data_IF_453219466332
#
_entry.id   IF_453219466332
#
_cell.length_a   1.000
_cell.length_b   1.000
_cell.length_c   1.000
_cell.angle_alpha   90.00
_cell.angle_beta   90.00
_cell.angle_gamma   90.00
#
_symmetry.space_group_name_H-M   'P 1'
#
loop_
_entity.id
_entity.type
_entity.pdbx_description
1 polymer ?
#
# COMPACT_ATOMS: atom_id res chain seq x y z
N UNK A 1 8.26 -9.50 2.06
CA UNK A 1 7.27 -9.85 1.51
C UNK A 1 6.41 -10.32 2.72
N UNK A 2 4.93 -9.50 2.69
CA UNK A 2 3.95 -9.48 3.74
C UNK A 2 2.93 -10.94 3.24
N UNK A 3 2.65 -11.95 3.33
CA UNK A 3 1.71 -12.63 2.90
C UNK A 3 0.65 -12.71 3.58
N UNK A 4 -0.47 -11.10 3.75
CA UNK A 4 -1.70 -11.35 4.50
C UNK A 4 -2.67 -10.46 3.05
N UNK A 5 -3.91 -10.71 3.82
CA UNK A 5 -5.17 -9.72 2.68
C UNK A 5 -4.81 -8.65 3.72
N UNK A 6 -4.62 -7.77 2.30
CA UNK A 6 -5.11 -5.98 2.73
C UNK A 6 -5.98 -5.42 3.26
N UNK A 7 -7.21 -5.91 3.27
CA UNK A 7 -8.54 -5.65 3.47
C UNK A 7 -9.56 -5.29 3.04
N UNK A 8 -8.88 -4.33 1.71
CA UNK A 8 -9.92 -3.70 0.63
C UNK A 8 -10.65 -4.49 -0.06
N UNK A 9 -10.46 -5.01 -0.36
CA UNK A 9 -11.81 -5.95 -1.41
C UNK A 9 -12.74 -5.56 -2.18
N UNK A 10 -12.34 -4.14 -3.12
CA UNK A 10 -13.56 -3.11 -4.12
C UNK A 10 -14.11 -2.64 -3.01
N UNK A 11 -15.26 -2.42 -2.98
CA UNK A 11 -16.15 -1.59 -2.14
C UNK A 11 -16.59 -1.73 -0.64
N UNK A 12 -15.04 -3.00 -0.46
CA UNK A 12 -15.59 -3.29 0.83
C UNK A 12 -14.93 -2.39 1.60
N UNK A 13 -14.14 -1.90 1.31
CA UNK A 13 -12.35 -1.13 2.01
C UNK A 13 -12.76 0.21 1.98
N UNK A 14 -13.91 0.54 1.54
CA UNK A 14 -14.07 2.08 1.17
C UNK A 14 -16.10 2.31 1.63
N UNK A 15 -16.67 1.43 1.94
CA UNK A 15 -18.13 1.83 2.16
C UNK A 15 -17.83 1.43 4.14
N UNK A 16 -19.01 2.35 4.20
CA UNK A 16 -19.30 2.91 6.21
C UNK A 16 -19.64 1.70 7.23
N UNK A 17 -20.13 1.06 6.22
CA UNK A 17 -20.28 -0.07 7.56
C UNK A 17 -19.55 -1.46 7.48
N UNK A 18 -18.75 -1.12 6.36
CA UNK A 18 -18.14 -2.24 6.46
C UNK A 18 -16.09 -1.91 6.59
N UNK A 19 -15.93 -0.48 6.24
CA UNK A 19 -14.57 0.16 6.34
C UNK A 19 -13.99 -0.44 7.69
N UNK A 20 -14.35 -0.66 9.12
CA UNK A 20 -13.69 -0.82 10.32
C UNK A 20 -13.86 -1.95 10.16
N UNK A 21 -14.14 -3.41 9.57
CA UNK A 21 -13.47 -4.23 9.38
C UNK A 21 -12.53 -4.83 8.39
N UNK A 22 -12.83 -4.08 7.15
CA UNK A 22 -11.55 -3.75 6.23
C UNK A 22 -10.17 -3.22 7.05
N UNK A 23 -10.17 -2.15 7.67
CA UNK A 23 -8.95 -1.56 8.61
C UNK A 23 -8.64 -2.97 9.45
N UNK A 24 -9.51 -3.81 10.49
CA UNK A 24 -9.00 -4.65 10.88
C UNK A 24 -8.71 -5.60 10.38
N UNK A 25 -8.99 -5.96 9.14
CA UNK A 25 -7.82 -6.77 8.28
C UNK A 25 -6.37 -6.30 7.86
N UNK A 26 -6.51 -5.23 7.61
CA UNK A 26 -5.02 -4.98 6.73
C UNK A 26 -4.11 -4.52 8.29
N UNK A 27 -4.52 -4.03 9.47
CA UNK A 27 -4.10 -3.32 10.66
C UNK A 27 -2.72 -3.96 10.74
N UNK A 28 -2.67 -5.39 10.58
CA UNK A 28 -1.41 -6.32 10.51
C UNK A 28 -0.61 -5.93 10.05
N UNK A 29 -0.35 -5.93 8.93
CA UNK A 29 -0.13 -5.16 7.65
C UNK A 29 1.13 -3.65 7.84
N UNK A 30 -0.26 -2.89 8.33
CA UNK A 30 0.16 -1.68 8.03
C UNK A 30 0.66 -1.30 9.38
N UNK A 31 1.04 -2.02 10.22
CA UNK A 31 1.60 -1.93 11.52
C UNK A 31 3.05 -2.33 11.61
N UNK A 32 3.66 -3.01 10.25
CA UNK A 32 4.92 -3.57 9.49
C UNK A 32 5.64 -1.97 9.19
N UNK A 33 4.61 -1.08 8.70
CA UNK A 33 5.38 -0.04 8.23
C UNK A 33 5.83 1.01 9.35
N UNK A 34 7.12 1.53 9.33
CA UNK A 34 8.05 2.18 10.47
C UNK A 34 8.35 2.99 9.81
N UNK A 35 8.62 4.08 10.76
CA UNK A 35 9.54 5.39 9.97
C UNK A 35 10.69 4.81 9.23
N UNK A 36 11.18 3.58 9.55
CA UNK A 36 12.44 3.21 8.89
C UNK A 36 12.21 2.60 7.82
N UNK A 37 10.67 2.52 7.38
CA UNK A 37 10.56 1.76 5.80
C UNK A 37 10.47 2.87 4.64
N UNK A 38 11.85 2.18 3.65
CA UNK A 38 12.33 2.98 2.84
C UNK A 38 10.63 3.15 1.48
N UNK A 39 10.35 2.05 1.08
CA UNK A 39 9.74 1.50 0.44
C UNK A 39 8.07 0.66 0.72
N UNK A 40 7.00 0.49 0.84
CA UNK A 40 5.83 0.36 0.23
C UNK A 40 5.19 -0.39 -0.74
N UNK A 41 5.40 -1.69 -1.67
CA UNK A 41 4.96 -2.00 -3.34
C UNK A 41 3.83 -2.72 -2.90
N UNK A 42 3.25 -2.68 -4.03
CA UNK A 42 1.55 -3.70 -4.24
C UNK A 42 1.46 -3.12 -5.67
N UNK A 43 1.90 -4.69 -6.43
CA UNK A 43 0.61 -4.45 -7.75
C UNK A 43 -0.41 -4.13 -7.94
N UNK A 44 -1.16 -4.57 -6.82
CA UNK A 44 -3.15 -4.05 -6.68
C UNK A 44 -2.86 -2.07 -6.02
N UNK A 45 -3.17 -1.39 -6.73
CA UNK A 45 -3.30 -0.15 -6.79
C UNK A 45 -3.77 0.27 -4.94
N UNK A 46 -5.24 -0.10 -5.45
CA UNK A 46 -6.04 -0.23 -4.08
C UNK A 46 -5.64 -1.00 -3.04
N UNK A 47 -4.68 -1.76 -3.03
CA UNK A 47 -4.17 -2.58 -2.12
C UNK A 47 -3.04 -2.05 -1.14
N UNK A 48 -2.49 -1.23 -2.18
CA UNK A 48 -1.25 -0.56 -1.58
C UNK A 48 -1.83 0.97 -0.72
N UNK A 49 -2.75 1.15 -1.49
CA UNK A 49 -3.16 2.98 -0.97
C UNK A 49 -3.73 2.85 0.24
N UNK A 50 -4.87 1.36 0.45
CA UNK A 50 -5.72 1.30 1.31
C UNK A 50 -4.80 1.14 2.54
N UNK A 51 -3.42 0.19 2.59
CA UNK A 51 -2.48 -0.13 3.60
C UNK A 51 -1.53 1.00 3.96
N UNK A 52 -1.22 2.15 2.64
CA UNK A 52 -0.89 3.52 3.45
C UNK A 52 -1.61 4.41 3.60
N UNK A 53 -3.26 4.42 3.61
CA UNK A 53 -4.12 5.11 4.38
C UNK A 53 -3.97 4.92 5.44
N UNK A 54 -4.53 3.41 6.14
CA UNK A 54 -4.47 3.11 7.49
C UNK A 54 -3.26 3.34 8.10
N UNK A 55 -2.03 3.47 7.72
CA UNK A 55 -1.03 3.02 8.68
C UNK A 55 -0.76 4.63 9.25
N UNK A 56 -0.13 4.33 10.63
CA UNK A 56 0.29 5.26 11.51
C UNK A 56 1.13 5.90 11.24
N UNK A 57 1.92 5.72 10.08
CA UNK A 57 3.32 6.48 9.41
C UNK A 57 3.19 7.05 7.75
N UNK A 58 3.45 8.06 7.98
CA UNK A 58 3.20 8.73 6.04
C UNK A 58 4.21 7.88 4.89
N UNK A 59 3.29 7.32 4.46
CA UNK A 59 3.95 5.87 3.15
C UNK A 59 3.45 6.71 2.13
N UNK A 60 3.89 6.09 0.68
CA UNK A 60 3.70 6.07 -0.59
C UNK A 60 4.13 4.62 -0.93
N UNK A 61 2.67 4.11 -1.00
CA UNK A 61 3.14 2.79 -1.70
C UNK A 61 2.87 3.44 -3.22
N UNK A 62 3.53 2.51 -3.50
CA UNK A 62 3.88 2.56 -5.53
C UNK A 62 3.97 1.04 -6.16
N UNK A 63 3.56 1.13 -7.14
CA UNK A 63 3.75 -0.47 -7.91
C UNK A 63 4.36 -0.87 -8.22
N UNK A 64 4.69 -1.80 -8.22
CA UNK A 64 6.34 -2.98 -8.41
C UNK A 64 7.39 -2.35 -9.69
N UNK A 65 6.24 -2.38 -10.53
CA UNK A 65 7.27 -1.55 -11.98
C UNK A 65 7.71 -0.43 -11.92
N UNK A 66 7.11 0.69 -11.24
CA UNK A 66 7.44 2.21 -11.06
C UNK A 66 8.74 1.46 -9.91
N UNK A 67 9.39 0.72 -9.30
CA UNK A 67 10.42 0.26 -8.48
C UNK A 67 11.81 -0.15 -9.60
N UNK A 68 10.92 -1.25 -10.53
CA UNK A 68 11.61 -1.62 -11.84
C UNK A 68 12.45 -0.61 -12.60
N UNK A 69 11.33 0.76 -12.82
CA UNK A 69 11.59 1.48 -13.95
C UNK A 69 12.38 2.43 -12.92
N UNK A 70 13.03 2.66 -12.13
CA UNK A 70 13.97 3.80 -11.19
C UNK A 70 15.73 2.66 -11.15
N UNK A 71 14.81 1.23 -10.83
CA UNK A 71 16.27 0.58 -10.83
C UNK A 71 17.09 0.58 -12.53
N UNK A 72 16.56 0.69 -13.45
CA UNK A 72 16.94 0.90 -14.95
C UNK A 72 17.56 2.55 -15.14
N UNK A 73 16.72 3.32 -14.34
CA UNK A 73 17.29 4.99 -14.22
C UNK A 73 16.00 5.89 -15.03
N UNK A 74 15.05 4.59 -15.53
CA UNK A 74 14.04 5.34 -17.08
C UNK A 74 12.91 6.52 -16.05
N UNK A 75 13.31 6.43 -14.65
CA UNK A 75 12.67 7.32 -13.58
C UNK A 75 12.30 9.17 -14.39
N UNK A 76 13.52 9.43 -14.83
CA UNK A 76 14.04 10.58 -15.50
C UNK A 76 13.50 11.11 -16.50
N UNK A 77 12.81 10.35 -17.24
CA UNK A 77 12.55 10.29 -18.93
C UNK A 77 10.61 11.98 -18.77
N UNK A 78 10.87 12.72 -17.72
CA UNK A 78 9.86 13.74 -18.05
C UNK A 78 10.18 14.82 -18.48
N UNK A 79 10.43 14.39 -20.09
CA UNK A 79 10.23 15.94 -21.37
C UNK A 79 8.87 15.56 -20.94
#
# INVERSE_FOLDING_TARGET
>A
MIQRCSGHDGTYGVRKDTYTYAVKIGKPIANKITQETDLVLSDCVMAGNHIAHISEHKVKAIHPMSLVKIAYGLDKEKT
#
